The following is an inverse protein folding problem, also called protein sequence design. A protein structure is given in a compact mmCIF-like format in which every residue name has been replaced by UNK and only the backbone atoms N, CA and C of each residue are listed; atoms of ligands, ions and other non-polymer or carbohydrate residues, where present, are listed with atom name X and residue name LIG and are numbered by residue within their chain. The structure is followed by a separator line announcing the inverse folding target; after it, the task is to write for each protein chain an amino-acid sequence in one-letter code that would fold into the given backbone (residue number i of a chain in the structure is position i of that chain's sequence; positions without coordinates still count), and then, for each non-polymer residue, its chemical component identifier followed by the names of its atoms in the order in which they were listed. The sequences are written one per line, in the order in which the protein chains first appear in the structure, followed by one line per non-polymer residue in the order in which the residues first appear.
data_IF_255949216824
#
_entry.id   IF_255949216824
#
_cell.length_a   1.000
_cell.length_b   1.000
_cell.length_c   1.000
_cell.angle_alpha   90.00
_cell.angle_beta   90.00
_cell.angle_gamma   90.00
#
_symmetry.space_group_name_H-M   'P 1'
#
loop_
_entity.id
_entity.type
_entity.pdbx_description
1 polymer ?
#
# COMPACT_ATOMS: atom_id res chain seq x y z
N UNK A 1 27.41 -24.72 -1.55
CA UNK A 1 26.28 -23.54 -0.44
C UNK A 1 25.44 -23.93 -0.89
N UNK A 2 24.41 -24.86 0.05
CA UNK A 2 23.22 -25.27 0.08
C UNK A 2 22.58 -24.51 1.19
N UNK A 3 21.56 -23.40 0.43
CA UNK A 3 20.81 -22.10 0.96
C UNK A 3 19.74 -23.09 1.76
N UNK A 4 19.49 -22.66 2.74
CA UNK A 4 17.94 -22.69 3.70
C UNK A 4 16.58 -23.15 2.56
N UNK A 5 15.76 -23.72 3.20
CA UNK A 5 14.56 -23.71 2.73
C UNK A 5 14.05 -22.43 2.61
N UNK A 6 14.10 -21.94 3.80
CA UNK A 6 13.62 -20.25 3.82
C UNK A 6 14.27 -18.96 2.79
N UNK A 7 15.17 -19.22 2.81
CA UNK A 7 16.39 -18.09 1.48
C UNK A 7 16.07 -18.62 0.25
N UNK A 8 15.93 -20.35 -0.12
CA UNK A 8 15.34 -20.31 -1.68
C UNK A 8 13.78 -19.54 -1.67
N UNK A 9 12.85 -19.90 -0.52
CA UNK A 9 11.31 -18.90 -1.49
C UNK A 9 11.98 -17.60 -1.28
N UNK A 10 12.78 -16.74 -0.17
CA UNK A 10 12.80 -15.33 -0.83
C UNK A 10 13.74 -15.16 -1.70
N UNK A 11 14.81 -15.88 -2.40
CA UNK A 11 15.27 -15.74 -3.41
C UNK A 11 14.12 -16.37 -4.59
N UNK A 12 13.43 -16.83 -4.65
CA UNK A 12 12.49 -16.96 -5.56
C UNK A 12 10.92 -15.75 -5.44
N UNK A 13 10.93 -15.20 -4.29
CA UNK A 13 10.01 -14.57 -4.66
C UNK A 13 10.77 -13.10 -5.31
N UNK A 14 11.66 -12.94 -5.04
CA UNK A 14 12.62 -11.42 -5.37
C UNK A 14 12.60 -11.87 -6.93
N UNK A 15 12.86 -12.72 -7.60
CA UNK A 15 13.08 -13.48 -9.24
C UNK A 15 12.34 -12.84 -9.36
N UNK A 16 10.80 -13.08 -9.08
CA UNK A 16 9.56 -13.25 -9.04
C UNK A 16 9.13 -11.33 -9.25
N UNK A 17 9.38 -10.91 -8.54
CA UNK A 17 9.10 -9.22 -8.22
C UNK A 17 9.50 -8.96 -9.07
N UNK A 18 11.02 -9.12 -9.80
CA UNK A 18 12.04 -8.31 -10.78
C UNK A 18 11.27 -8.89 -12.24
N UNK A 19 10.64 -10.02 -12.63
CA UNK A 19 9.91 -10.56 -13.02
C UNK A 19 8.45 -9.34 -13.65
N UNK A 20 7.69 -9.33 -13.00
CA UNK A 20 6.73 -8.45 -12.49
C UNK A 20 6.88 -6.57 -12.97
N UNK A 21 8.21 -6.26 -12.61
CA UNK A 21 8.24 -4.89 -12.47
C UNK A 21 8.86 -4.92 -14.22
N UNK A 22 9.15 -5.71 -14.24
CA UNK A 22 9.64 -5.79 -16.04
C UNK A 22 8.37 -5.62 -16.96
N UNK A 23 7.55 -6.09 -16.40
CA UNK A 23 6.23 -6.81 -17.41
C UNK A 23 5.35 -5.55 -16.92
N UNK A 24 5.50 -4.86 -15.95
CA UNK A 24 4.81 -3.56 -15.55
C UNK A 24 5.34 -2.18 -16.58
N UNK A 25 7.04 -1.99 -16.80
CA UNK A 25 7.68 -1.73 -16.99
C UNK A 25 7.24 -1.15 -18.77
N UNK A 26 7.15 -2.38 -19.46
CA UNK A 26 6.88 -2.85 -20.48
C UNK A 26 5.32 -2.21 -20.68
N UNK A 27 4.50 -2.35 -20.40
CA UNK A 27 3.35 -2.35 -20.11
C UNK A 27 3.00 -0.73 -20.22
N UNK A 28 3.92 -0.32 -18.76
CA UNK A 28 3.84 1.21 -18.61
C UNK A 28 4.03 2.46 -19.73
N UNK A 29 5.23 1.79 -20.22
CA UNK A 29 5.82 2.81 -21.30
C UNK A 29 5.01 2.81 -22.67
N UNK A 30 4.29 1.48 -22.94
CA UNK A 30 3.34 1.64 -24.44
C UNK A 30 2.35 2.30 -23.70
N UNK A 31 1.66 2.39 -22.58
CA UNK A 31 0.25 3.27 -22.37
C UNK A 31 0.64 4.68 -22.04
N UNK A 32 2.12 5.30 -21.97
CA UNK A 32 2.31 6.64 -21.88
C UNK A 32 2.24 6.64 -20.40
N UNK A 33 2.45 5.69 -19.13
CA UNK A 33 2.14 6.34 -17.88
C UNK A 33 3.81 5.17 -17.36
N UNK A 34 4.71 5.70 -17.82
CA UNK A 34 6.07 5.54 -17.22
C UNK A 34 6.80 6.65 -17.29
N UNK A 35 7.47 6.66 -15.86
CA UNK A 35 8.29 7.92 -15.35
C UNK A 35 9.60 7.17 -15.18
N UNK A 36 10.72 7.55 -15.89
CA UNK A 36 11.91 7.28 -16.03
C UNK A 36 12.72 7.75 -14.96
N UNK A 37 12.46 8.89 -14.38
CA UNK A 37 13.18 9.08 -12.41
C UNK A 37 12.32 10.02 -12.32
N UNK A 38 11.42 8.99 -10.86
CA UNK A 38 10.42 9.74 -10.67
C UNK A 38 10.73 11.06 -9.35
N UNK A 39 12.02 11.66 -9.40
CA UNK A 39 12.53 13.07 -9.06
C UNK A 39 12.09 13.89 -9.54
N UNK A 40 11.75 13.88 -10.51
CA UNK A 40 10.95 15.26 -11.71
C UNK A 40 10.19 15.47 -10.48
N UNK A 41 9.00 15.21 -9.41
CA UNK A 41 8.21 15.55 -9.11
C UNK A 41 8.69 16.45 -7.63
N UNK A 42 9.82 16.38 -7.33
CA UNK A 42 10.63 17.40 -6.70
C UNK A 42 10.74 18.77 -7.24
N UNK A 43 10.49 18.52 -8.45
CA UNK A 43 11.05 20.15 -9.27
C UNK A 43 9.55 20.48 -9.90
N UNK A 44 8.94 19.39 -10.24
CA UNK A 44 7.22 19.70 -10.79
C UNK A 44 6.35 20.27 -9.57
N UNK A 45 6.25 19.60 -8.81
CA UNK A 45 4.88 19.96 -7.27
C UNK A 45 5.69 20.42 -6.86
N UNK A 46 7.30 20.82 -6.26
CA UNK A 46 7.57 21.47 -5.18
C UNK A 46 7.79 20.20 -3.82
N UNK A 47 7.66 21.17 -2.73
CA UNK A 47 8.16 20.80 -1.28
C UNK A 47 7.41 19.23 -1.29
N UNK A 48 8.05 18.38 -0.51
CA UNK A 48 7.47 17.42 -0.23
C UNK A 48 6.68 17.51 1.39
N UNK A 49 5.29 17.51 1.07
CA UNK A 49 4.23 16.98 2.50
C UNK A 49 5.20 16.03 3.36
N UNK A 50 5.37 15.26 3.44
CA UNK A 50 5.93 14.21 4.25
C UNK A 50 6.80 13.41 3.51
N UNK A 51 7.78 12.78 4.40
CA UNK A 51 8.36 11.30 3.80
C UNK A 51 8.39 10.50 4.84
N UNK A 52 8.58 9.24 4.08
CA UNK A 52 8.15 7.94 5.23
C UNK A 52 9.27 6.88 5.03
N UNK A 53 9.27 5.36 5.47
CA UNK A 53 9.90 4.44 4.51
C UNK A 53 9.46 3.96 3.68
N UNK A 54 8.00 4.09 3.24
CA UNK A 54 7.32 3.65 2.06
C UNK A 54 7.37 4.38 0.95
N UNK A 55 7.13 5.83 1.29
CA UNK A 55 6.49 6.59 0.18
C UNK A 55 7.09 8.06 0.63
N UNK A 56 6.67 8.94 -0.44
CA UNK A 56 7.38 10.07 -0.80
C UNK A 56 5.91 10.38 -1.02
N UNK A 57 5.27 11.87 -0.24
CA UNK A 57 4.17 12.65 -0.50
C UNK A 57 4.46 14.17 -0.94
N UNK A 58 3.83 14.26 -1.92
CA UNK A 58 4.15 15.91 -2.45
C UNK A 58 2.36 16.40 -2.95
N UNK A 59 1.94 17.72 -2.10
CA UNK A 59 0.77 18.33 -2.43
C UNK A 59 0.61 18.16 -4.11
N UNK A 60 -0.61 17.82 -4.67
CA UNK A 60 -1.34 18.10 -5.91
C UNK A 60 -2.41 19.01 -5.76
N UNK A 61 -2.85 19.92 -4.52
CA UNK A 61 -3.88 20.81 -4.90
C UNK A 61 -5.07 20.15 -4.41
N UNK A 62 -6.07 19.48 -4.63
CA UNK A 62 -7.10 18.97 -4.38
C UNK A 62 -6.60 17.35 -4.21
N UNK A 63 -5.46 16.78 -4.08
CA UNK A 63 -5.20 15.61 -3.74
C UNK A 63 -3.71 15.73 -3.48
N UNK A 64 -3.21 14.52 -3.14
CA UNK A 64 -1.73 14.06 -2.61
C UNK A 64 -1.12 13.26 -3.97
N UNK A 65 0.11 13.29 -4.33
CA UNK A 65 0.72 12.17 -4.78
C UNK A 65 1.76 11.98 -4.33
N UNK A 66 1.63 10.53 -4.59
CA UNK A 66 2.59 9.54 -3.50
C UNK A 66 3.22 8.68 -4.46
N UNK A 67 4.89 8.63 -4.37
CA UNK A 67 5.90 7.77 -5.15
C UNK A 67 6.14 6.44 -3.63
N UNK A 68 5.54 5.64 -4.13
CA UNK A 68 6.00 4.14 -3.50
C UNK A 68 7.04 3.58 -3.77
N UNK A 69 7.76 2.97 -3.10
CA UNK A 69 8.67 2.27 -3.14
C UNK A 69 8.43 1.00 -2.75
N UNK A 70 8.71 -0.52 -3.33
CA UNK A 70 8.38 -1.92 -2.91
C UNK A 70 9.34 -2.55 -1.72
N UNK A 71 10.52 -1.71 -1.12
CA UNK A 71 11.56 -2.51 -0.02
C UNK A 71 10.40 -2.87 0.94
N UNK A 72 9.39 -3.13 1.18
CA UNK A 72 8.12 -4.17 1.96
C UNK A 72 7.46 -5.32 1.28
N UNK A 73 6.95 -4.57 0.27
CA UNK A 73 6.37 -5.98 -0.77
C UNK A 73 7.23 -6.47 -1.33
N UNK A 74 8.60 -6.39 -1.72
CA UNK A 74 8.93 -7.38 -2.87
C UNK A 74 8.67 -7.53 -4.14
N UNK A 75 7.36 -7.50 -4.06
CA UNK A 75 6.46 -7.80 -5.25
C UNK A 75 5.45 -6.69 -5.89
N UNK A 76 5.59 -6.02 -6.73
CA UNK A 76 4.17 -4.83 -6.79
C UNK A 76 3.13 -5.72 -6.83
N UNK A 77 2.51 -6.64 -7.37
CA UNK A 77 1.28 -7.16 -7.30
C UNK A 77 0.38 -7.34 -5.35
N UNK A 78 1.03 -7.24 -4.34
CA UNK A 78 1.19 -7.65 -2.98
C UNK A 78 0.59 -6.09 -2.70
N UNK A 79 1.28 -4.94 -3.54
CA UNK A 79 0.89 -3.52 -3.14
C UNK A 79 -0.35 -3.06 -4.00
N UNK A 80 -0.45 -3.67 -4.96
CA UNK A 80 -1.60 -3.38 -6.20
C UNK A 80 -3.14 -3.84 -5.10
N UNK A 81 -2.87 -4.86 -4.58
CA UNK A 81 -4.06 -6.30 -4.20
C UNK A 81 -4.20 -4.90 -2.56
N UNK A 82 -3.07 -4.48 -1.97
CA UNK A 82 -3.55 -3.95 -0.70
C UNK A 82 -4.27 -2.59 -1.45
N UNK A 83 -3.77 -1.98 -2.06
CA UNK A 83 -4.79 -0.80 -2.73
C UNK A 83 -6.35 -0.98 -3.10
N UNK A 84 -6.49 -2.23 -3.49
CA UNK A 84 -7.76 -2.95 -4.35
C UNK A 84 -8.45 -2.83 -2.95
N UNK A 85 -7.68 -3.57 -1.94
CA UNK A 85 -8.65 -3.76 -0.57
C UNK A 85 -8.68 -2.40 0.18
N UNK A 86 -7.90 -1.59 0.23
CA UNK A 86 -8.06 -0.44 1.14
C UNK A 86 -8.95 0.45 0.08
N UNK A 87 -9.51 0.52 -1.37
CA UNK A 87 -10.04 1.25 -2.18
C UNK A 87 -11.84 0.70 -1.85
N UNK A 88 -11.72 -0.95 -1.22
CA UNK A 88 -13.44 -1.25 -0.88
C UNK A 88 -13.70 -0.93 0.77
N UNK A 89 -13.06 -1.04 1.46
CA UNK A 89 -12.86 -0.34 2.59
C UNK A 89 -13.10 0.85 3.18
N UNK A 90 -12.10 1.50 2.83
CA UNK A 90 -12.17 3.15 2.54
C UNK A 90 -12.40 3.99 1.35
N UNK A 91 -13.60 3.92 1.40
CA UNK A 91 -14.07 4.96 -0.33
C UNK A 91 -13.39 6.43 -0.46
N UNK A 92 -13.78 7.15 0.92
CA UNK A 92 -13.40 8.40 1.04
C UNK A 92 -11.67 8.58 0.67
N UNK A 93 -10.88 7.97 0.43
CA UNK A 93 -9.68 7.76 1.11
C UNK A 93 -9.11 6.89 -0.28
N UNK A 94 -9.88 6.57 -1.77
CA UNK A 94 -9.55 5.50 -2.61
C UNK A 94 -8.11 6.19 -3.03
N UNK A 95 -6.71 5.15 -3.45
CA UNK A 95 -6.07 5.81 -4.00
C UNK A 95 -6.24 4.91 -5.42
N UNK A 96 -5.68 5.88 -6.60
CA UNK A 96 -5.38 5.96 -8.00
C UNK A 96 -4.44 5.29 -8.33
N UNK A 97 -4.00 4.32 -9.08
CA UNK A 97 -2.52 4.15 -9.95
C UNK A 97 -2.43 5.10 -10.58
N UNK A 98 -1.12 6.07 -11.02
CA UNK A 98 -1.32 6.77 -11.52
C UNK A 98 -0.20 6.47 -12.86
N UNK A 99 0.94 5.94 -12.48
CA UNK A 99 1.50 5.21 -13.11
C UNK A 99 3.09 4.47 -12.52
N UNK A 100 3.93 4.29 -12.78
CA UNK A 100 4.83 3.52 -12.37
C UNK A 100 6.29 3.91 -12.50
N UNK A 101 7.58 3.80 -12.48
CA UNK A 101 8.75 4.57 -12.37
C UNK A 101 9.67 3.66 -11.85
N UNK A 102 10.85 4.78 -12.15
CA UNK A 102 12.28 4.60 -11.04
C UNK A 102 12.65 5.70 -10.24
N UNK A 103 13.50 5.63 -9.43
CA UNK A 103 13.77 6.91 -8.83
C UNK A 103 15.01 6.59 -9.36
N UNK A 104 16.12 7.63 -8.68
CA UNK A 104 17.51 8.31 -9.00
C UNK A 104 18.33 6.72 -9.36
N UNK A 105 18.03 5.89 -8.07
CA UNK A 105 18.90 5.04 -7.35
C UNK A 105 18.73 3.95 -8.91
N UNK A 106 17.60 3.68 -9.54
CA UNK A 106 17.10 2.63 -10.35
C UNK A 106 15.96 1.72 -9.21
N UNK A 107 15.34 1.79 -8.12
CA UNK A 107 14.14 1.28 -7.97
C UNK A 107 13.29 1.46 -8.29
N UNK A 108 11.94 0.49 -8.52
CA UNK A 108 10.58 0.43 -9.06
C UNK A 108 9.67 1.02 -8.36
N UNK A 109 9.28 2.10 -8.76
CA UNK A 109 8.05 3.20 -7.66
C UNK A 109 6.69 2.95 -8.32
N UNK A 110 5.63 2.93 -7.43
CA UNK A 110 4.33 2.98 -8.46
C UNK A 110 4.06 4.45 -7.74
N UNK A 111 3.35 4.95 -8.66
CA UNK A 111 2.58 6.29 -8.48
C UNK A 111 1.32 6.42 -8.00
N UNK A 112 0.58 6.54 -7.27
CA UNK A 112 -0.36 7.28 -6.73
C UNK A 112 -0.96 8.66 -6.27
N UNK A 113 -2.43 8.60 -6.96
CA UNK A 113 -3.01 9.38 -6.08
C UNK A 113 -4.16 9.58 -5.28
N UNK A 114 -4.35 9.98 -4.05
CA UNK A 114 -5.50 10.05 -3.31
C UNK A 114 -5.90 11.22 -2.99
N UNK A 115 -7.09 11.86 -2.85
CA UNK A 115 -8.08 12.56 -2.31
C UNK A 115 -6.74 13.34 -0.62
N UNK A 116 -7.03 14.99 -0.81
CA UNK A 116 -6.61 15.82 0.22
C UNK A 116 -7.95 16.43 0.88
N UNK A 117 -7.76 15.76 1.93
CA UNK A 117 -8.69 16.90 3.13
C UNK A 117 -8.76 17.06 4.35
N UNK A 118 -9.18 17.77 5.26
CA UNK A 118 -8.29 19.21 6.14
C UNK A 118 -9.14 17.94 7.14
N UNK A 119 -8.80 18.07 8.35
CA UNK A 119 -9.02 16.93 9.19
C UNK A 119 -8.19 17.12 10.69
N UNK A 120 -8.53 16.71 11.75
CA UNK A 120 -8.02 16.40 12.66
C UNK A 120 -8.00 14.69 13.53
N UNK A 121 -6.59 14.45 13.60
CA UNK A 121 -6.08 12.89 13.96
C UNK A 121 -7.12 12.29 15.12
N UNK A 122 -7.48 11.22 14.88
CA UNK A 122 -8.08 10.47 16.11
C UNK A 122 -7.68 10.33 17.27
N UNK A 123 -8.29 10.25 18.35
CA UNK A 123 -7.54 9.07 19.07
C UNK A 123 -8.06 7.86 19.44
N UNK A 124 -7.07 7.15 20.12
CA UNK A 124 -7.54 5.95 20.29
C UNK A 124 -8.01 5.35 20.25
N UNK A 125 -8.96 5.54 21.55
CA UNK A 125 -10.46 4.93 21.50
C UNK A 125 -11.34 5.35 20.16
N UNK A 126 -11.10 6.93 19.74
CA UNK A 126 -12.35 6.89 18.60
C UNK A 126 -12.20 6.26 17.60
N UNK A 127 -10.97 5.51 17.18
CA UNK A 127 -10.22 4.79 16.55
C UNK A 127 -10.88 3.24 16.38
N UNK A 128 -10.92 2.87 17.71
CA UNK A 128 -11.31 1.86 17.76
C UNK A 128 -12.62 1.69 18.13
N UNK A 129 -13.28 2.29 18.20
CA UNK A 129 -14.94 2.80 18.52
C UNK A 129 -15.11 2.71 16.55
N UNK A 130 -14.62 3.16 15.65
CA UNK A 130 -14.99 3.29 14.27
C UNK A 130 -14.60 1.89 13.73
N UNK A 131 -13.42 1.10 13.96
CA UNK A 131 -13.19 0.18 13.75
C UNK A 131 -13.94 -1.15 14.36
N UNK A 132 -14.72 -1.35 15.24
CA UNK A 132 -15.97 -2.10 15.33
C UNK A 132 -16.95 -1.84 14.91
N UNK A 133 -17.44 0.05 14.35
CA UNK A 133 -18.35 0.03 14.14
C UNK A 133 -18.62 -1.20 12.11
N UNK A 134 -17.38 -0.87 11.85
CA UNK A 134 -17.30 -1.52 10.44
C UNK A 134 -16.63 -2.51 10.55
N UNK A 135 -16.89 -3.52 11.65
CA UNK A 135 -17.07 -5.18 11.73
C UNK A 135 -15.60 -5.21 11.60
N UNK A 136 -14.92 -4.38 12.20
CA UNK A 136 -13.36 -5.24 12.82
C UNK A 136 -13.16 -5.52 14.21
N UNK A 137 -12.58 -6.60 14.80
CA UNK A 137 -12.35 -6.76 16.39
C UNK A 137 -10.50 -6.21 16.18
N UNK A 138 -10.08 -5.28 17.55
CA UNK A 138 -8.53 -5.04 18.04
C UNK A 138 -8.11 -6.71 18.68
N UNK A 139 -7.46 -6.95 18.00
CA UNK A 139 -6.58 -8.18 17.93
C UNK A 139 -4.95 -7.56 18.56
N UNK A 140 -4.33 -6.53 18.50
CA UNK A 140 -3.33 -6.69 18.67
C UNK A 140 -3.00 -4.86 18.95
N UNK A 141 -3.37 -4.54 20.55
CA UNK A 141 -3.35 -3.28 20.55
C UNK A 141 -1.28 -2.52 20.50
N UNK A 142 -1.07 -3.34 20.69
CA UNK A 142 0.88 -2.63 20.73
C UNK A 142 1.06 -2.06 19.36
N UNK A 143 0.63 -2.62 18.10
CA UNK A 143 0.24 -2.00 16.55
C UNK A 143 -1.07 -1.89 16.30
N UNK A 144 -1.72 -1.67 17.04
CA UNK A 144 -3.23 -0.86 16.36
C UNK A 144 -3.56 -1.98 14.98
N UNK A 145 -3.86 -3.35 15.96
CA UNK A 145 -4.50 -4.60 14.63
C UNK A 145 -5.45 -4.77 15.12
N UNK A 146 -6.16 -4.87 13.96
CA UNK A 146 -7.89 -5.33 13.93
C UNK A 146 -8.16 -6.46 13.04
N UNK A 147 -8.95 -7.33 12.75
CA UNK A 147 -9.84 -8.27 12.51
C UNK A 147 -10.87 -8.50 12.21
N UNK A 148 -11.11 -8.80 10.69
CA UNK A 148 -12.64 -9.85 10.76
C UNK A 148 -12.08 -10.90 10.20
N UNK A 149 -13.23 -12.21 10.09
CA UNK A 149 -13.03 -13.47 9.37
C UNK A 149 -12.19 -13.55 7.96
N UNK A 150 -12.23 -12.50 7.59
CA UNK A 150 -11.52 -12.46 6.08
C UNK A 150 -10.36 -11.18 5.81
N UNK A 151 -10.26 -10.18 6.78
CA UNK A 151 -9.25 -9.49 6.67
C UNK A 151 -8.70 -9.13 7.79
N UNK A 152 -7.66 -8.57 7.68
CA UNK A 152 -6.34 -8.35 8.67
C UNK A 152 -6.23 -6.72 8.28
N UNK A 153 -6.21 -6.07 9.43
CA UNK A 153 -6.20 -4.61 9.43
C UNK A 153 -4.89 -4.18 10.31
N UNK A 154 -4.00 -3.82 9.74
CA UNK A 154 -2.81 -2.81 10.85
C UNK A 154 -2.92 -1.27 10.72
N UNK A 155 -1.78 -0.78 11.28
CA UNK A 155 -1.13 0.03 11.38
C UNK A 155 -2.20 1.62 11.37
N UNK A 156 -3.40 0.99 12.19
CA UNK A 156 -4.55 1.85 12.29
C UNK A 156 -4.45 3.05 13.73
N UNK A 157 -3.37 3.80 13.76
CA UNK A 157 -3.00 4.73 14.99
C UNK A 157 -2.94 6.07 14.39
N UNK A 158 -3.26 7.19 15.44
CA UNK A 158 -3.99 8.20 15.20
C UNK A 158 -3.30 9.53 13.57
N UNK A 159 -1.96 8.94 13.08
CA UNK A 159 -1.02 9.22 12.24
C UNK A 159 -1.89 8.92 10.86
N UNK A 160 -2.17 7.86 10.95
CA UNK A 160 -3.17 7.42 9.38
C UNK A 160 -4.79 7.24 9.65
N UNK A 161 -5.74 8.06 10.46
CA UNK A 161 -7.03 8.04 10.70
C UNK A 161 -7.20 9.38 11.19
N UNK A 162 -7.91 9.93 10.48
CA UNK A 162 -8.47 11.30 10.93
C UNK A 162 -9.73 11.31 10.94
N UNK A 163 -10.82 12.22 11.61
CA UNK A 163 -11.95 13.07 11.29
C UNK A 163 -11.98 14.54 10.52
N UNK A 164 -12.44 14.08 9.77
CA UNK A 164 -13.13 15.42 8.96
C UNK A 164 -13.44 16.54 9.46
N UNK A 165 -13.66 17.93 8.76
CA UNK A 165 -14.75 18.79 9.29
C UNK A 165 -15.83 18.54 8.90
N UNK A 166 -16.40 17.80 8.17
CA UNK A 166 -17.41 17.52 7.43
C UNK A 166 -17.89 15.79 8.59
N UNK A 167 -17.09 15.48 9.34
CA UNK A 167 -17.80 14.59 10.34
C UNK A 167 -17.13 13.01 10.13
N UNK A 168 -16.72 13.01 8.49
CA UNK A 168 -16.01 11.21 8.16
C UNK A 168 -14.90 10.92 8.54
N UNK A 169 -14.75 10.06 8.54
CA UNK A 169 -13.57 9.01 8.63
C UNK A 169 -12.85 8.85 7.84
N UNK A 170 -11.33 9.35 7.88
CA UNK A 170 -10.33 9.14 6.60
C UNK A 170 -9.25 8.29 6.74
N UNK A 171 -9.34 7.28 6.64
CA UNK A 171 -7.66 6.41 6.84
C UNK A 171 -7.41 6.70 5.76
N UNK A 172 -5.90 7.11 5.78
CA UNK A 172 -5.58 7.35 4.62
C UNK A 172 -3.89 6.34 4.62
N UNK A 173 -3.92 6.11 5.22
CA UNK A 173 -2.46 4.65 5.11
C UNK A 173 -2.75 3.92 6.37
N UNK A 174 -2.72 2.55 5.57
CA UNK A 174 -3.48 1.07 6.41
C UNK A 174 -2.41 0.32 5.64
N UNK A 175 -2.12 -1.17 6.46
CA UNK A 175 -1.49 -2.44 6.22
C UNK A 175 -2.99 -3.02 6.44
N UNK A 176 -3.36 -3.31 5.17
CA UNK A 176 -4.34 -4.15 4.97
C UNK A 176 -4.26 -5.66 4.22
N UNK A 177 -4.97 -6.50 4.80
CA UNK A 177 -4.79 -7.96 3.94
C UNK A 177 -5.75 -8.64 4.31
N UNK A 178 -5.31 -10.06 3.51
CA UNK A 178 -6.37 -11.13 3.35
C UNK A 178 -6.03 -12.23 5.02
N UNK A 179 -7.01 -12.20 6.04
CA UNK A 179 -6.64 -12.86 6.66
C UNK A 179 -6.68 -14.36 6.82
N UNK A 180 -5.50 -14.87 6.00
CA UNK A 180 -5.63 -16.50 5.86
C UNK A 180 -5.28 -17.32 7.46
N UNK A 181 -5.61 -18.62 7.85
CA UNK A 181 -5.25 -19.06 8.64
C UNK A 181 -3.33 -18.99 8.97
N UNK A 182 -2.80 -19.35 8.00
CA UNK A 182 -1.64 -19.39 8.06
C UNK A 182 -0.53 -18.38 8.68
N UNK A 183 -0.90 -17.08 7.69
CA UNK A 183 -0.51 -15.97 8.75
C UNK A 183 -0.56 -15.33 10.21
N UNK A 184 -1.50 -16.26 10.86
CA UNK A 184 -1.48 -16.01 12.36
C UNK A 184 -0.41 -17.05 12.94
N UNK A 185 0.14 -17.87 11.94
CA UNK A 185 1.30 -18.75 12.71
C UNK A 185 2.84 -18.04 12.83
N UNK A 186 2.62 -16.56 12.26
CA UNK A 186 4.26 -15.70 12.48
C UNK A 186 4.74 -16.37 11.20
N UNK A 187 4.49 -17.04 10.11
CA UNK A 187 5.38 -17.09 9.08
C UNK A 187 5.54 -16.11 7.89
N UNK A 188 6.26 -15.93 7.73
CA UNK A 188 5.90 -15.32 6.24
C UNK A 188 5.64 -16.22 5.07
N UNK A 189 4.36 -16.39 4.87
CA UNK A 189 4.06 -17.08 3.56
C UNK A 189 3.39 -16.43 2.49
N UNK A 190 4.04 -16.95 1.35
CA UNK A 190 3.91 -16.43 -0.11
C UNK A 190 2.52 -16.86 -0.45
N UNK A 191 1.41 -16.30 -0.25
CA UNK A 191 0.36 -16.37 -1.23
C UNK A 191 0.56 -17.07 -2.31
N UNK A 192 0.38 -18.54 -2.84
CA UNK A 192 0.45 -18.89 -4.34
C UNK A 192 -0.80 -18.75 -4.64
N UNK A 193 -1.44 -17.56 -5.42
CA UNK A 193 -2.68 -17.26 -6.49
C UNK A 193 -1.91 -18.15 -7.15
N UNK A 194 -2.56 -19.04 -8.01
CA UNK A 194 -2.75 -19.42 -9.11
C UNK A 194 -3.59 -18.99 -9.81
N UNK A 195 -3.23 -17.73 -10.48
CA UNK A 195 -4.55 -17.06 -11.52
C UNK A 195 -4.50 -17.61 -12.50
N UNK A 196 -5.40 -18.16 -12.91
CA UNK A 196 -5.22 -18.65 -14.10
C UNK A 196 -5.78 -16.98 -15.04
N UNK A 197 -5.15 -17.17 -16.73
CA UNK A 197 -5.46 -16.14 -16.94
C UNK A 197 -6.47 -16.77 -18.32
N UNK A 198 -8.11 -16.56 -18.19
CA UNK A 198 -9.44 -16.81 -19.12
C UNK A 198 -8.57 -16.29 -20.50
N UNK A 199 -7.92 -17.07 -21.31
CA UNK A 199 -7.46 -16.56 -22.57
C UNK A 199 -8.78 -16.41 -23.87
N UNK A 200 -9.23 -15.12 -23.64
CA UNK A 200 -10.10 -14.72 -25.41
C UNK A 200 -9.14 -14.73 -26.08
#
# INVERSE_FOLDING_TARGET
DQLTAPEHSFKREQQLGKVQEKRIESWAKKTGCWVDDTSVYNQTLGDKLAQGGEAIVYDNGNSVLKVIGLDYFIQPIFFLFRISLHNAYFEQTKMFVLGFGRNSMGDFMIIVTQTFFQGSQMTEEDIEEYTERIGFKLVNPRNWTYSTPGIYLSDMHNENVFRGHDGVVYVIDCDIRINTPELKAGGTRTLTTEVEFIKE
#
